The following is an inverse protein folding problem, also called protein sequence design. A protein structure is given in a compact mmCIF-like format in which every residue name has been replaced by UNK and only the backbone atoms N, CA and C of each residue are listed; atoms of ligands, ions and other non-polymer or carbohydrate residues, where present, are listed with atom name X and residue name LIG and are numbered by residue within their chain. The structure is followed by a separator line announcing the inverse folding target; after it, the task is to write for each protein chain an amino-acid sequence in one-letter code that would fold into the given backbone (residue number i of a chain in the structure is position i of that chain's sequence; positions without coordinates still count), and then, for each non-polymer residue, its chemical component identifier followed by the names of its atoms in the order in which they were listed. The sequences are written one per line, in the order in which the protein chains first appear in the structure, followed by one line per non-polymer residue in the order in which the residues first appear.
data_IF_193172714321
#
_entry.id   IF_193172714321
#
_cell.length_a   1.000
_cell.length_b   1.000
_cell.length_c   1.000
_cell.angle_alpha   90.00
_cell.angle_beta   90.00
_cell.angle_gamma   90.00
#
_symmetry.space_group_name_H-M   'P 1'
#
loop_
_entity.id
_entity.type
_entity.pdbx_description
1 polymer ?
#
# COMPACT_ATOMS: atom_id res chain seq x y z
N UNK A 1 83.60 -25.56 3.33
CA UNK A 1 82.99 -24.05 2.22
C UNK A 1 81.74 -24.93 1.91
N UNK A 2 81.46 -26.12 1.18
CA UNK A 2 80.17 -26.46 0.33
C UNK A 2 79.11 -26.29 1.04
N UNK A 3 78.94 -26.44 2.53
CA UNK A 3 77.90 -26.62 3.52
C UNK A 3 76.78 -25.12 3.60
N UNK A 4 77.93 -23.94 3.48
CA UNK A 4 77.08 -22.83 3.72
C UNK A 4 76.51 -22.24 2.33
N UNK A 5 77.06 -22.68 0.79
CA UNK A 5 76.15 -22.48 -0.40
C UNK A 5 74.98 -23.51 -0.44
N UNK A 6 74.80 -24.15 -0.12
CA UNK A 6 73.28 -25.10 -0.23
C UNK A 6 72.54 -24.42 0.41
N UNK A 7 72.45 -24.02 1.67
CA UNK A 7 71.61 -23.33 2.69
C UNK A 7 70.99 -22.09 1.87
N UNK A 8 72.28 -21.55 1.49
CA UNK A 8 72.02 -20.33 0.63
C UNK A 8 71.14 -19.85 -0.40
N UNK A 9 71.53 -20.93 -1.48
CA UNK A 9 70.67 -21.18 -2.33
C UNK A 9 69.43 -21.47 -1.95
N UNK A 10 69.11 -22.68 -1.02
CA UNK A 10 67.56 -22.65 -0.44
C UNK A 10 66.76 -21.58 0.19
N UNK A 11 67.46 -20.50 0.73
CA UNK A 11 66.76 -19.77 1.53
C UNK A 11 66.23 -18.68 0.11
N UNK A 12 67.66 -18.58 -0.56
CA UNK A 12 66.96 -17.62 -1.94
C UNK A 12 65.55 -18.35 -2.59
N UNK A 13 65.65 -19.93 -2.91
CA UNK A 13 64.40 -20.31 -3.89
C UNK A 13 63.17 -19.78 -2.95
N UNK A 14 63.44 -20.06 -1.38
CA UNK A 14 62.33 -20.31 -0.69
C UNK A 14 61.24 -18.63 -0.59
N UNK A 15 62.58 -17.93 -0.76
CA UNK A 15 62.38 -16.29 -0.57
C UNK A 15 61.41 -15.95 -1.70
N UNK A 16 61.96 -16.12 -3.25
CA UNK A 16 61.69 -16.25 -4.62
C UNK A 16 60.07 -17.12 -4.67
N UNK A 17 59.79 -18.01 -4.02
CA UNK A 17 58.82 -18.59 -4.59
C UNK A 17 57.63 -17.91 -3.32
N UNK A 18 58.07 -17.37 -2.41
CA UNK A 18 56.64 -16.76 -1.54
C UNK A 18 56.77 -14.90 -2.22
N UNK A 19 57.91 -14.68 -2.74
CA UNK A 19 57.31 -13.35 -3.48
C UNK A 19 56.84 -13.88 -4.99
N UNK A 20 56.37 -14.82 -5.40
CA UNK A 20 55.35 -15.21 -6.43
C UNK A 20 54.05 -15.53 -6.23
N UNK A 21 53.65 -15.49 -4.83
CA UNK A 21 52.38 -15.62 -4.33
C UNK A 21 51.52 -14.48 -4.03
N UNK A 22 52.29 -13.00 -3.92
CA UNK A 22 51.57 -11.63 -4.27
C UNK A 22 51.24 -11.24 -5.71
N UNK A 23 50.69 -12.24 -6.37
CA UNK A 23 49.85 -11.91 -7.70
C UNK A 23 48.36 -11.58 -7.75
N UNK A 24 48.64 -10.41 -8.04
CA UNK A 24 47.49 -9.89 -8.69
C UNK A 24 46.10 -10.30 -8.52
N UNK A 25 45.60 -10.19 -7.07
CA UNK A 25 44.72 -10.19 -6.36
C UNK A 25 43.97 -8.72 -6.18
N UNK A 26 43.75 -7.91 -6.96
CA UNK A 26 42.93 -6.47 -6.27
C UNK A 26 42.06 -7.13 -5.04
N UNK A 27 42.36 -6.44 -4.24
CA UNK A 27 41.60 -6.18 -3.19
C UNK A 27 39.78 -6.42 -3.36
N UNK A 28 39.47 -7.55 -3.09
CA UNK A 28 37.77 -7.40 -4.00
C UNK A 28 37.22 -6.43 -3.39
N UNK A 29 36.63 -6.03 -4.59
CA UNK A 29 35.95 -4.47 -4.23
C UNK A 29 34.69 -4.34 -3.49
N UNK A 30 35.09 -4.06 -2.49
CA UNK A 30 34.09 -3.59 -0.75
C UNK A 30 32.23 -3.63 -1.84
N UNK A 31 31.54 -4.64 -1.70
CA UNK A 31 30.21 -4.33 -2.08
C UNK A 31 29.21 -2.81 -1.66
N UNK A 32 29.08 -2.38 -3.05
CA UNK A 32 28.30 -1.00 -2.21
C UNK A 32 26.77 -1.84 -1.66
N UNK A 33 26.63 -0.91 -0.31
CA UNK A 33 25.05 -1.26 0.27
C UNK A 33 24.07 -0.12 -0.30
N UNK A 34 23.29 -1.10 -0.48
CA UNK A 34 21.74 -0.20 -0.78
C UNK A 34 20.87 -0.45 0.65
N UNK A 35 20.04 0.63 1.24
CA UNK A 35 19.46 0.69 2.51
C UNK A 35 17.95 1.12 1.79
N UNK A 36 16.56 0.00 1.77
CA UNK A 36 15.68 -0.20 1.39
C UNK A 36 14.69 -0.11 2.25
N UNK A 37 13.89 1.03 2.98
CA UNK A 37 12.72 1.39 3.60
C UNK A 37 11.27 1.30 2.74
N UNK A 38 10.66 -0.01 4.07
CA UNK A 38 9.09 0.02 3.19
C UNK A 38 8.36 -0.01 4.68
N UNK A 39 7.03 -0.23 4.16
CA UNK A 39 6.14 -0.21 5.39
C UNK A 39 5.03 -1.78 5.18
N UNK A 40 5.35 -2.45 4.34
CA UNK A 40 5.87 -3.87 4.47
C UNK A 40 5.33 -4.72 5.39
N UNK A 41 3.76 -5.70 5.60
CA UNK A 41 4.33 -6.32 6.24
C UNK A 41 3.62 -7.93 5.80
N UNK A 42 3.28 -9.17 6.95
CA UNK A 42 2.76 -10.15 6.57
C UNK A 42 3.49 -10.88 5.34
N UNK A 43 2.57 -11.42 4.28
CA UNK A 43 2.71 -11.89 3.17
C UNK A 43 3.95 -11.16 2.28
N UNK A 44 3.30 -9.92 1.94
CA UNK A 44 3.85 -8.67 1.37
C UNK A 44 5.70 -8.17 1.45
N UNK A 45 5.92 -8.14 3.12
CA UNK A 45 7.12 -8.39 3.32
C UNK A 45 8.00 -9.82 2.99
N UNK A 46 7.24 -10.91 3.20
CA UNK A 46 7.97 -12.41 3.10
C UNK A 46 8.48 -12.11 1.53
N UNK A 47 7.62 -11.76 0.86
CA UNK A 47 7.83 -11.97 -0.94
C UNK A 47 8.47 -10.88 -1.34
N UNK A 48 8.43 -9.78 -0.81
CA UNK A 48 9.76 -8.52 -0.73
C UNK A 48 11.25 -9.13 -0.39
N UNK A 49 11.58 -9.73 1.20
CA UNK A 49 12.12 -9.99 1.56
C UNK A 49 12.43 -11.49 0.36
N UNK A 50 12.34 -12.31 -0.33
CA UNK A 50 12.51 -13.03 -0.95
C UNK A 50 13.20 -12.20 -2.17
N UNK A 51 12.13 -11.60 -2.96
CA UNK A 51 12.91 -10.78 -4.14
C UNK A 51 14.41 -10.08 -3.57
N UNK A 52 14.79 -9.56 -2.45
CA UNK A 52 15.92 -8.89 -2.14
C UNK A 52 17.06 -10.37 -2.49
N UNK A 53 16.79 -11.22 -1.66
CA UNK A 53 17.51 -12.49 -1.63
C UNK A 53 18.03 -12.68 -3.02
N UNK A 54 16.83 -12.97 -3.60
CA UNK A 54 17.37 -13.34 -4.84
C UNK A 54 18.21 -12.40 -5.88
N UNK A 55 17.93 -10.96 -5.57
CA UNK A 55 18.65 -9.87 -6.12
C UNK A 55 20.25 -9.89 -5.82
N UNK A 56 20.13 -10.23 -4.68
CA UNK A 56 21.50 -10.23 -3.76
C UNK A 56 22.42 -11.48 -4.26
N UNK A 57 21.57 -12.71 -4.39
CA UNK A 57 22.29 -13.74 -4.91
C UNK A 57 22.63 -13.97 -6.22
N UNK A 58 22.40 -12.90 -7.12
CA UNK A 58 22.12 -12.78 -8.13
C UNK A 58 22.84 -11.44 -9.17
N UNK A 59 22.24 -10.85 -9.81
CA UNK A 59 22.51 -9.35 -9.90
C UNK A 59 23.53 -8.50 -8.75
N UNK A 60 22.93 -8.67 -7.81
CA UNK A 60 23.95 -7.91 -6.80
C UNK A 60 25.10 -8.46 -6.61
N UNK A 61 25.40 -10.06 -6.51
CA UNK A 61 26.29 -10.10 -6.41
C UNK A 61 27.74 -10.40 -7.90
N UNK A 62 27.22 -10.22 -9.23
CA UNK A 62 27.80 -9.93 -10.01
C UNK A 62 28.09 -8.42 -10.31
N UNK A 63 27.52 -7.77 -9.39
CA UNK A 63 27.71 -5.99 -9.71
C UNK A 63 28.12 -5.35 -8.53
N UNK A 64 28.51 -6.34 -7.38
CA UNK A 64 29.24 -5.82 -6.43
C UNK A 64 27.88 -5.27 -5.66
N UNK A 65 26.52 -5.29 -5.32
CA UNK A 65 25.62 -4.39 -4.52
C UNK A 65 24.72 -5.66 -3.18
N UNK A 66 24.88 -5.22 -2.74
CA UNK A 66 24.31 -5.49 -1.63
C UNK A 66 22.96 -4.69 -1.36
N UNK A 67 21.71 -5.04 -1.17
CA UNK A 67 20.49 -4.67 -0.63
C UNK A 67 19.79 -4.87 0.43
N UNK A 68 20.11 -4.23 1.35
CA UNK A 68 19.49 -4.17 2.86
C UNK A 68 18.18 -3.50 3.46
N UNK A 69 16.60 -4.70 3.13
CA UNK A 69 15.49 -3.99 3.14
C UNK A 69 15.28 -4.05 5.04
N UNK A 70 14.78 -3.20 5.45
CA UNK A 70 13.96 -2.89 6.49
C UNK A 70 12.71 -2.69 6.66
N UNK A 71 11.77 -3.32 6.93
CA UNK A 71 9.88 -2.35 7.65
C UNK A 71 9.76 -1.84 8.47
N UNK A 72 9.60 -0.42 8.23
CA UNK A 72 9.11 0.65 9.52
C UNK A 72 7.68 0.49 10.13
N UNK A 73 7.00 -0.90 9.75
CA UNK A 73 5.81 -0.88 10.56
C UNK A 73 4.37 -0.46 9.45
N UNK A 74 4.07 0.63 9.83
CA UNK A 74 3.12 1.58 9.00
C UNK A 74 3.49 2.77 7.77
N UNK A 75 2.39 3.14 7.42
CA UNK A 75 3.03 4.10 6.37
C UNK A 75 3.72 5.25 7.12
N UNK A 76 2.50 5.37 7.94
CA UNK A 76 2.69 6.72 9.44
C UNK A 76 3.83 6.72 9.84
N UNK A 77 4.50 5.71 10.21
CA UNK A 77 5.88 4.98 10.88
C UNK A 77 7.29 5.43 10.09
N UNK A 78 6.77 4.53 8.56
CA UNK A 78 7.63 5.10 8.26
C UNK A 78 8.01 6.89 7.02
N UNK A 79 6.98 7.31 7.43
CA UNK A 79 7.19 8.84 6.88
C UNK A 79 7.79 9.61 7.95
N UNK A 80 7.43 9.41 9.04
CA UNK A 80 8.04 9.65 10.58
C UNK A 80 9.01 9.50 10.39
N UNK A 81 9.74 8.60 10.41
CA UNK A 81 11.30 7.97 10.20
C UNK A 81 12.26 8.57 9.10
N UNK A 82 11.36 8.58 7.57
CA UNK A 82 12.55 9.12 6.64
C UNK A 82 12.49 10.34 7.15
N UNK A 83 11.08 11.11 7.51
CA UNK A 83 11.40 12.90 7.57
C UNK A 83 12.57 13.00 8.51
N UNK A 84 12.12 12.40 9.74
CA UNK A 84 13.05 12.70 10.70
C UNK A 84 14.89 12.73 10.55
N UNK A 85 15.05 11.51 9.66
CA UNK A 85 16.39 10.75 9.32
C UNK A 85 17.39 12.15 7.75
N UNK A 86 16.11 12.49 7.28
CA UNK A 86 16.06 13.61 6.52
C UNK A 86 16.47 14.71 6.79
N UNK A 87 15.57 15.05 7.81
CA UNK A 87 15.99 16.29 8.32
C UNK A 87 17.22 16.52 9.43
N UNK A 88 18.31 15.40 9.98
CA UNK A 88 18.84 14.81 10.80
C UNK A 88 18.67 15.34 11.97
N UNK A 89 17.54 14.75 12.52
CA UNK A 89 16.89 15.02 14.16
C UNK A 89 17.71 14.27 15.10
N UNK A 90 17.74 14.78 15.90
CA UNK A 90 18.69 13.68 17.05
C UNK A 90 18.21 12.59 17.55
N UNK A 91 18.78 11.02 17.06
CA UNK A 91 18.44 9.89 17.37
C UNK A 91 18.08 9.72 16.25
N UNK A 92 17.60 10.33 15.20
CA UNK A 92 17.08 9.97 13.51
C UNK A 92 18.38 8.32 13.11
N UNK A 93 17.96 7.69 12.62
CA UNK A 93 18.61 6.56 11.59
C UNK A 93 19.86 7.34 10.55
N UNK A 94 20.18 6.97 10.18
CA UNK A 94 20.85 7.70 8.74
C UNK A 94 19.65 7.28 7.26
N UNK A 95 19.74 8.27 6.71
CA UNK A 95 18.59 8.33 5.63
C UNK A 95 18.77 7.06 4.59
N UNK A 96 18.06 5.67 4.52
CA UNK A 96 17.72 5.31 3.14
C UNK A 96 17.87 5.51 1.38
N UNK A 97 18.02 5.09 1.17
CA UNK A 97 19.07 5.06 -0.28
C UNK A 97 17.32 4.77 -1.09
N UNK A 98 16.78 4.34 -0.61
CA UNK A 98 15.18 4.05 -1.53
C UNK A 98 14.44 3.78 -0.05
N UNK A 99 13.02 4.41 -0.40
CA UNK A 99 11.70 4.12 0.47
C UNK A 99 10.49 4.32 -0.30
N UNK A 100 9.68 3.23 0.68
CA UNK A 100 8.42 3.12 -0.37
C UNK A 100 7.42 4.59 0.54
N UNK A 101 6.76 5.16 -0.31
CA UNK A 101 6.31 6.29 0.12
C UNK A 101 5.26 7.16 -1.24
N UNK A 102 4.20 7.83 -0.55
CA UNK A 102 3.31 8.58 -0.92
C UNK A 102 4.09 10.00 -1.87
N UNK A 103 3.31 10.53 -3.23
CA UNK A 103 3.75 11.70 -3.89
C UNK A 103 3.87 12.65 -2.15
N UNK A 104 2.94 12.74 -1.17
CA UNK A 104 2.82 14.16 -0.76
C UNK A 104 3.96 13.81 0.14
N UNK A 105 5.09 12.74 0.62
CA UNK A 105 5.65 12.97 1.22
C UNK A 105 7.25 12.44 0.58
N UNK A 106 7.14 12.40 -0.59
CA UNK A 106 8.48 12.72 -1.80
C UNK A 106 8.38 14.48 -2.01
N UNK A 107 7.21 14.94 -2.19
CA UNK A 107 7.09 16.42 -2.06
C UNK A 107 7.96 16.94 -1.10
N UNK A 108 7.92 16.83 0.03
CA UNK A 108 8.84 17.73 1.40
C UNK A 108 9.87 17.10 1.45
N UNK A 109 10.35 15.66 1.00
CA UNK A 109 11.76 15.35 0.88
C UNK A 109 12.19 16.00 -0.31
N UNK A 110 11.55 16.28 -1.78
CA UNK A 110 12.11 17.37 -2.67
C UNK A 110 12.33 18.66 -2.98
N UNK A 111 11.82 19.27 -2.00
CA UNK A 111 12.41 20.85 -1.13
C UNK A 111 13.17 20.28 0.00
N UNK A 112 13.14 19.60 0.25
CA UNK A 112 14.90 19.26 1.43
C UNK A 112 16.48 18.68 0.06
N UNK A 113 15.70 18.90 -1.04
CA UNK A 113 16.61 18.07 -1.92
C UNK A 113 17.38 16.56 -1.99
N UNK A 114 16.61 15.71 -0.84
CA UNK A 114 16.72 14.37 -1.27
C UNK A 114 16.52 13.46 -1.73
N UNK A 115 15.85 13.90 -2.69
CA UNK A 115 15.03 13.02 -3.81
C UNK A 115 15.59 13.44 -5.20
N UNK A 116 16.05 12.10 -5.67
CA UNK A 116 16.86 11.96 -7.17
C UNK A 116 15.89 12.51 -8.19
N UNK A 117 15.76 12.77 -9.46
CA UNK A 117 15.05 13.28 -11.39
C UNK A 117 15.59 11.23 -12.22
N UNK A 118 14.69 10.78 -11.56
CA UNK A 118 14.41 8.69 -12.27
C UNK A 118 14.35 8.89 -13.67
N UNK A 119 13.60 10.26 -14.28
CA UNK A 119 13.76 10.21 -15.59
C UNK A 119 14.57 9.78 -16.70
N UNK A 120 16.06 10.64 -16.23
CA UNK A 120 17.42 10.35 -17.01
C UNK A 120 17.77 8.58 -16.86
N UNK A 121 17.38 7.90 -16.18
CA UNK A 121 17.62 6.78 -15.97
C UNK A 121 16.93 5.32 -16.42
N UNK A 122 16.08 6.08 -17.01
CA UNK A 122 14.84 5.05 -17.69
C UNK A 122 14.76 5.72 -19.46
N UNK A 123 14.79 4.50 -20.21
CA UNK A 123 14.65 4.44 -21.47
C UNK A 123 13.04 4.57 -21.80
N UNK A 124 12.65 5.23 -23.48
CA UNK A 124 11.26 5.49 -23.30
C UNK A 124 10.89 4.25 -23.46
N UNK A 125 11.30 3.08 -23.61
CA UNK A 125 10.59 1.81 -24.08
C UNK A 125 10.50 1.24 -22.17
N UNK A 126 11.40 1.57 -21.36
CA UNK A 126 10.97 1.43 -20.27
C UNK A 126 9.79 2.04 -19.41
N UNK A 127 9.53 3.52 -20.03
CA UNK A 127 8.31 3.94 -19.55
C UNK A 127 7.14 3.62 -20.06
N UNK A 128 7.73 3.74 -21.21
CA UNK A 128 6.34 3.06 -22.36
C UNK A 128 5.78 1.50 -21.78
N UNK A 129 6.61 0.99 -20.86
CA UNK A 129 5.88 -0.35 -20.08
C UNK A 129 4.72 -0.06 -19.18
N UNK A 130 4.73 1.43 -18.28
CA UNK A 130 4.07 1.80 -17.37
C UNK A 130 2.78 2.36 -17.97
N UNK A 131 1.45 2.38 -17.22
CA UNK A 131 0.36 2.85 -17.45
C UNK A 131 0.99 4.52 -17.16
N UNK A 132 0.07 5.30 -18.48
CA UNK A 132 0.95 6.99 -18.27
C UNK A 132 -0.05 7.41 -16.82
N UNK A 133 -0.63 7.12 -16.18
CA UNK A 133 -0.94 7.86 -14.99
C UNK A 133 -0.29 7.47 -13.90
N UNK A 134 0.35 6.22 -13.64
CA UNK A 134 1.06 5.72 -12.59
C UNK A 134 2.83 6.52 -12.37
N UNK A 135 3.01 6.59 -13.83
CA UNK A 135 4.37 7.58 -14.20
C UNK A 135 3.92 9.08 -13.88
N UNK A 136 2.81 9.23 -14.55
CA UNK A 136 2.39 11.23 -14.23
C UNK A 136 2.48 11.30 -12.63
N UNK A 137 2.13 10.75 -11.96
CA UNK A 137 2.22 10.82 -10.49
C UNK A 137 3.70 10.78 -9.98
N UNK A 138 4.36 10.52 -10.27
CA UNK A 138 5.90 10.74 -9.90
C UNK A 138 6.45 11.91 -10.55
N UNK A 139 5.57 12.92 -11.35
CA UNK A 139 6.16 14.20 -11.64
C UNK A 139 5.72 15.23 -10.98
N UNK A 140 5.93 15.20 -9.52
CA UNK A 140 5.38 16.19 -8.76
C UNK A 140 4.99 17.53 -8.97
N UNK A 141 5.88 18.32 -9.77
CA UNK A 141 5.70 19.39 -10.09
C UNK A 141 5.36 20.04 -11.29
N UNK A 142 4.86 18.77 -12.31
CA UNK A 142 4.81 18.73 -13.91
C UNK A 142 5.63 19.30 -14.56
N UNK A 143 6.75 18.85 -14.63
CA UNK A 143 7.86 19.57 -15.55
C UNK A 143 8.86 18.60 -16.07
N UNK A 144 8.00 17.41 -15.92
CA UNK A 144 8.86 16.06 -16.93
C UNK A 144 9.97 15.59 -16.00
N UNK A 145 10.38 15.93 -14.52
CA UNK A 145 11.03 15.20 -13.83
C UNK A 145 9.82 13.80 -13.21
N UNK A 146 10.73 12.71 -12.63
CA UNK A 146 9.86 11.46 -12.20
C UNK A 146 10.75 11.42 -10.89
N UNK A 147 10.03 11.96 -9.73
CA UNK A 147 11.01 11.81 -8.22
C UNK A 147 10.31 10.82 -7.62
N UNK A 148 9.01 9.92 -7.94
CA UNK A 148 8.40 8.64 -7.05
C UNK A 148 8.17 7.80 -8.90
N UNK A 149 8.63 6.07 -8.61
CA UNK A 149 8.58 5.58 -9.25
C UNK A 149 7.55 4.67 -9.01
N UNK A 150 6.84 3.81 -9.84
CA UNK A 150 5.46 2.93 -9.58
C UNK A 150 5.97 1.66 -9.54
N UNK A 151 6.24 1.23 -8.23
CA UNK A 151 6.93 -0.18 -8.16
C UNK A 151 5.00 -1.19 -7.81
N UNK A 152 4.36 -0.57 -7.34
CA UNK A 152 3.39 -1.41 -6.47
C UNK A 152 2.41 -0.48 -6.05
N UNK A 153 1.27 -0.55 -7.24
CA UNK A 153 0.42 0.78 -6.84
C UNK A 153 -1.50 -0.14 -6.87
N UNK A 154 -2.13 0.29 -5.92
CA UNK A 154 -3.36 -0.48 -5.80
C UNK A 154 -4.13 0.77 -5.96
N UNK A 155 -5.49 0.02 -5.76
CA UNK A 155 -6.85 1.07 -5.35
C UNK A 155 -7.80 0.34 -4.54
N UNK A 156 -9.34 0.66 -4.39
CA UNK A 156 -9.45 0.30 -3.86
C UNK A 156 -11.25 -0.24 -4.52
N UNK A 157 -11.47 -1.80 -3.65
CA UNK A 157 -12.07 -2.56 -3.88
C UNK A 157 -13.32 -2.95 -3.33
N UNK A 158 -14.44 -3.19 -3.36
CA UNK A 158 -15.81 -3.80 -2.61
C UNK A 158 -15.59 -5.40 -2.34
N UNK A 159 -15.59 -5.59 -0.93
CA UNK A 159 -15.12 -6.86 -0.64
C UNK A 159 -16.53 -7.56 0.12
N UNK A 160 -16.79 -8.42 -0.17
CA UNK A 160 -18.34 -8.97 0.33
C UNK A 160 -17.94 -10.49 0.95
N UNK A 161 -18.41 -10.78 1.88
CA UNK A 161 -18.82 -12.25 2.12
C UNK A 161 -20.31 -12.39 2.01
N UNK A 162 -19.69 -13.56 0.36
CA UNK A 162 -20.55 -14.07 -0.36
C UNK A 162 -21.80 -15.32 0.50
N UNK A 163 -20.92 -16.00 1.68
CA UNK A 163 -21.70 -16.49 2.15
C UNK A 163 -22.54 -16.51 3.25
N UNK A 164 -22.52 -15.39 3.88
CA UNK A 164 -23.70 -14.67 4.54
C UNK A 164 -24.53 -13.74 3.84
N UNK A 165 -24.10 -13.72 2.56
CA UNK A 165 -24.90 -12.20 1.70
C UNK A 165 -26.02 -13.31 0.74
N UNK A 166 -25.43 -14.71 0.82
CA UNK A 166 -26.89 -15.63 0.09
C UNK A 166 -28.19 -15.37 0.68
N UNK A 167 -28.21 -15.85 1.65
CA UNK A 167 -29.94 -15.50 2.40
C UNK A 167 -30.24 -14.67 2.43
N UNK A 168 -29.61 -13.15 3.08
CA UNK A 168 -29.84 -11.75 2.63
C UNK A 168 -30.50 -12.11 0.81
N UNK A 169 -30.05 -12.03 0.17
CA UNK A 169 -29.72 -12.05 -0.73
C UNK A 169 -31.52 -12.35 -1.37
N UNK A 170 -31.42 -13.66 -0.99
CA UNK A 170 -32.34 -14.17 -1.14
C UNK A 170 -33.82 -14.09 -0.70
N UNK A 171 -33.79 -13.63 0.61
CA UNK A 171 -34.88 -13.24 1.40
C UNK A 171 -35.39 -11.64 0.71
N UNK A 172 -34.44 -11.12 0.57
CA UNK A 172 -34.65 -9.49 0.18
C UNK A 172 -34.66 -9.28 -1.41
N UNK A 173 -34.00 -9.94 -2.04
CA UNK A 173 -34.31 -9.50 -4.19
C UNK A 173 -33.23 -8.46 -3.74
N UNK A 174 -32.50 -8.10 -3.05
CA UNK A 174 -30.86 -7.44 -3.33
C UNK A 174 -29.78 -7.91 -4.10
N UNK A 175 -29.44 -7.48 -5.43
CA UNK A 175 -28.46 -8.22 -6.64
C UNK A 175 -26.92 -7.21 -6.24
N UNK A 176 -26.13 -8.30 -6.72
CA UNK A 176 -24.92 -6.93 -6.65
C UNK A 176 -25.14 -6.06 -7.54
N UNK A 177 -25.34 -6.26 -8.54
CA UNK A 177 -25.96 -4.64 -9.65
C UNK A 177 -26.79 -3.64 -8.62
N UNK A 178 -27.37 -3.98 -7.83
CA UNK A 178 -27.91 -2.84 -6.40
C UNK A 178 -26.36 -2.21 -5.69
N UNK A 179 -25.37 -3.29 -5.93
CA UNK A 179 -24.51 -2.79 -4.96
C UNK A 179 -23.31 -1.53 -6.00
N UNK A 180 -23.31 -1.47 -6.89
CA UNK A 180 -22.69 -0.96 -8.10
C UNK A 180 -22.69 0.62 -8.03
N UNK A 181 -23.83 1.18 -6.71
CA UNK A 181 -23.85 2.75 -6.70
C UNK A 181 -23.49 3.27 -4.80
N UNK A 182 -23.49 3.95 -4.68
CA UNK A 182 -22.88 4.78 -3.15
C UNK A 182 -24.74 4.79 -2.86
N UNK A 183 -25.83 4.92 -3.34
CA UNK A 183 -26.97 4.99 -3.00
C UNK A 183 -27.22 3.80 -2.81
N UNK A 184 -27.55 2.68 -4.00
CA UNK A 184 -27.77 1.48 -3.49
C UNK A 184 -26.95 0.39 -2.69
N UNK A 185 -25.73 0.74 -2.39
CA UNK A 185 -24.87 0.43 -0.82
C UNK A 185 -25.86 0.36 0.04
N UNK A 186 -26.13 2.27 0.30
CA UNK A 186 -26.87 2.19 1.35
C UNK A 186 -28.35 1.85 1.63
N UNK A 187 -29.17 1.65 0.54
CA UNK A 187 -30.41 1.04 0.82
C UNK A 187 -30.36 -0.72 1.08
N UNK A 188 -28.82 -1.49 0.26
CA UNK A 188 -28.74 -2.54 0.91
C UNK A 188 -28.49 -2.59 2.58
N UNK A 189 -27.63 -1.84 2.96
CA UNK A 189 -27.41 -1.57 4.39
C UNK A 189 -28.53 -1.71 4.89
N UNK A 190 -29.43 -0.62 4.51
CA UNK A 190 -30.75 -0.47 5.16
C UNK A 190 -31.90 -1.61 5.55
N UNK A 191 -31.80 -2.28 4.27
CA UNK A 191 -32.56 -3.44 4.70
C UNK A 191 -31.64 -4.87 5.27
N UNK A 192 -30.56 -4.80 5.41
CA UNK A 192 -29.87 -5.68 5.56
C UNK A 192 -30.09 -5.86 7.34
N UNK A 193 -30.14 -4.33 7.54
CA UNK A 193 -30.22 -4.31 9.08
C UNK A 193 -31.43 -4.97 9.59
N UNK A 194 -32.74 -3.98 8.98
CA UNK A 194 -33.92 -4.35 9.08
C UNK A 194 -33.76 -6.00 8.94
N UNK A 195 -33.51 -6.64 8.04
CA UNK A 195 -34.08 -8.32 8.35
C UNK A 195 -33.10 -8.62 9.13
N UNK A 196 -31.51 -8.37 9.45
CA UNK A 196 -31.04 -9.09 10.77
C UNK A 196 -31.75 -8.76 12.09
N UNK A 197 -32.45 -7.46 12.18
CA UNK A 197 -33.01 -6.84 13.42
C UNK A 197 -34.18 -7.86 13.39
N UNK A 198 -34.90 -8.32 12.36
CA UNK A 198 -36.37 -9.07 12.46
C UNK A 198 -36.07 -10.35 12.91
N UNK A 199 -34.64 -11.27 12.74
CA UNK A 199 -34.17 -12.15 13.44
C UNK A 199 -34.11 -12.54 15.03
N UNK A 200 -33.99 -11.66 15.49
CA UNK A 200 -34.00 -11.73 17.24
C UNK A 200 -35.24 -10.80 17.91
N UNK A 201 -35.31 -11.04 19.27
CA UNK A 201 -36.64 -10.27 19.48
C UNK A 201 -36.18 -9.62 20.66
N UNK A 202 -34.91 -8.47 20.14
CA UNK A 202 -34.26 -7.17 20.74
C UNK A 202 -34.50 -6.51 19.65
N UNK A 203 -35.20 -5.23 20.16
CA UNK A 203 -35.40 -4.39 18.76
C UNK A 203 -34.28 -3.58 18.61
N UNK A 204 -34.09 -3.28 17.35
CA UNK A 204 -32.90 -1.76 17.26
C UNK A 204 -31.42 -2.69 17.24
N UNK A 205 -31.10 -4.40 17.13
CA UNK A 205 -30.28 -5.14 17.48
C UNK A 205 -29.62 -4.92 15.83
N UNK A 206 -29.81 -4.57 14.60
CA UNK A 206 -29.81 -5.23 13.81
C UNK A 206 -27.88 -5.05 13.26
N UNK A 207 -27.75 -5.97 12.46
CA UNK A 207 -26.45 -5.90 11.98
C UNK A 207 -25.92 -5.00 10.90
N UNK A 208 -24.38 -4.39 11.33
CA UNK A 208 -23.93 -3.31 10.41
C UNK A 208 -23.56 -3.90 8.84
N UNK A 209 -23.68 -3.35 7.56
CA UNK A 209 -23.68 -4.31 6.60
C UNK A 209 -22.45 -3.87 5.53
N UNK A 210 -21.81 -2.70 5.75
CA UNK A 210 -20.87 -1.74 5.08
C UNK A 210 -19.82 -0.91 6.13
N UNK A 211 -19.03 -1.17 5.98
CA UNK A 211 -17.43 0.29 6.24
C UNK A 211 -16.57 0.42 5.05
N UNK A 212 -15.93 1.24 5.67
CA UNK A 212 -14.50 1.62 4.67
C UNK A 212 -13.32 1.90 5.56
N UNK A 213 -12.43 1.35 4.88
CA UNK A 213 -11.11 1.82 5.60
C UNK A 213 -10.62 2.95 5.51
N UNK A 214 -10.77 3.87 4.21
CA UNK A 214 -10.51 5.12 4.30
C UNK A 214 -11.78 5.80 3.32
N UNK A 215 -12.03 6.73 5.13
CA UNK A 215 -12.94 7.80 4.12
C UNK A 215 -12.50 8.97 3.70
N UNK A 216 -11.64 9.44 3.89
CA UNK A 216 -10.55 9.94 3.38
C UNK A 216 -10.57 9.86 1.25
N UNK A 217 -10.41 8.44 1.41
CA UNK A 217 -11.20 8.40 -0.35
C UNK A 217 -12.39 8.53 -0.81
N UNK A 218 -12.79 8.50 -0.09
CA UNK A 218 -14.63 8.47 -0.52
C UNK A 218 -15.14 9.80 -0.54
N UNK A 219 -14.58 10.46 0.56
CA UNK A 219 -14.65 11.88 0.36
C UNK A 219 -14.44 12.59 -0.92
N UNK A 220 -13.08 12.53 -1.58
CA UNK A 220 -12.62 13.01 -2.09
C UNK A 220 -12.71 12.33 -3.34
N UNK A 221 -13.12 10.92 -4.03
CA UNK A 221 -13.29 10.40 -5.15
C UNK A 221 -15.05 11.02 -5.13
N UNK A 222 -15.92 10.73 -4.15
CA UNK A 222 -16.92 11.02 -4.13
C UNK A 222 -17.31 12.39 -4.67
N UNK A 223 -16.51 13.59 -4.08
CA UNK A 223 -16.76 14.92 -4.15
C UNK A 223 -16.22 15.34 -6.22
N UNK A 224 -14.88 14.41 -6.42
CA UNK A 224 -14.92 14.30 -7.98
C UNK A 224 -15.76 13.89 -8.54
N UNK A 225 -16.38 12.59 -8.40
CA UNK A 225 -17.52 11.88 -9.07
C UNK A 225 -18.63 13.10 -8.99
N UNK A 226 -19.00 13.71 -8.16
CA UNK A 226 -19.28 14.76 -8.08
C UNK A 226 -19.43 16.44 -8.63
N UNK A 227 -18.54 15.95 -9.27
CA UNK A 227 -17.94 17.67 -10.08
C UNK A 227 -17.28 18.56 -9.26
N UNK A 228 -16.82 18.22 -8.40
CA UNK A 228 -15.91 19.00 -7.06
C UNK A 228 -14.90 18.37 -6.79
N UNK A 229 -13.99 19.24 -7.16
CA UNK A 229 -12.34 19.14 -6.67
C UNK A 229 -12.35 19.32 -5.35
N UNK A 230 -11.66 19.19 -4.25
CA UNK A 230 -11.94 19.52 -3.15
C UNK A 230 -10.81 20.43 -2.56
N UNK A 231 -9.68 20.16 -2.67
CA UNK A 231 -8.58 20.53 -3.11
C UNK A 231 -7.91 20.98 -4.14
N UNK A 232 -7.65 22.22 -4.87
CA UNK A 232 -7.58 22.48 -5.96
C UNK A 232 -6.14 22.91 -5.89
N UNK A 233 -4.78 22.85 -6.16
CA UNK A 233 -3.45 23.07 -6.07
C UNK A 233 -3.01 23.71 -7.61
N UNK A 234 -3.28 25.17 -7.58
CA UNK A 234 -2.31 25.42 -8.78
C UNK A 234 -1.68 27.05 -8.67
N UNK A 235 -0.31 26.64 -9.46
CA UNK A 235 0.98 27.65 -8.71
C UNK A 235 0.99 27.68 -8.03
N UNK A 236 1.61 26.40 -7.01
CA UNK A 236 1.84 26.95 -5.43
C UNK A 236 0.50 27.71 -4.67
N UNK A 237 -0.38 27.55 -5.04
CA UNK A 237 -1.58 28.11 -4.16
C UNK A 237 -2.46 27.44 -4.51
N UNK A 238 -3.10 26.67 -2.76
CA UNK A 238 -4.01 25.57 -2.57
C UNK A 238 -5.85 26.59 -2.26
N UNK A 239 -6.41 25.77 -3.20
CA UNK A 239 -7.66 26.37 -3.06
C UNK A 239 -8.45 25.20 -2.65
N UNK A 240 -9.12 25.64 -1.22
CA UNK A 240 -10.44 24.44 -0.66
C UNK A 240 -11.79 24.85 -1.52
N UNK A 241 -12.44 23.88 -2.23
CA UNK A 241 -13.13 24.06 -2.77
C UNK A 241 -14.68 23.14 -1.56
N UNK A 242 -15.51 23.39 -1.13
CA UNK A 242 -16.80 23.17 -0.59
C UNK A 242 -18.15 23.70 -0.90
N UNK A 243 -18.28 22.53 -1.85
CA UNK A 243 -19.65 23.12 -2.28
C UNK A 243 -20.39 22.11 -1.16
N UNK A 244 -21.71 23.13 -0.97
CA UNK A 244 -22.58 22.63 -0.10
C UNK A 244 -23.55 21.11 -0.05
N UNK A 245 -23.66 21.44 -1.75
CA UNK A 245 -24.78 20.49 -1.95
C UNK A 245 -23.86 19.17 -2.07
N UNK A 246 -22.87 18.72 -2.38
CA UNK A 246 -21.76 17.87 -2.84
C UNK A 246 -21.75 17.13 -1.22
N UNK A 247 -21.29 18.32 -0.53
CA UNK A 247 -20.81 18.15 0.95
C UNK A 247 -22.21 17.14 1.77
N UNK A 248 -23.20 17.54 1.48
CA UNK A 248 -24.78 17.00 1.78
C UNK A 248 -24.65 15.61 1.53
N UNK A 249 -24.61 15.55 0.33
CA UNK A 249 -24.80 14.02 -0.51
C UNK A 249 -23.97 13.20 0.19
N UNK A 250 -22.59 13.59 -0.08
CA UNK A 250 -21.35 12.53 0.91
C UNK A 250 -21.81 12.15 2.49
N UNK A 251 -22.51 13.45 2.49
CA UNK A 251 -23.01 12.92 3.96
C UNK A 251 -24.10 12.23 4.80
N UNK A 252 -24.65 12.62 3.70
CA UNK A 252 -26.71 11.43 4.16
C UNK A 252 -25.99 10.12 3.42
N UNK A 253 -25.38 9.73 2.34
CA UNK A 253 -25.19 8.70 1.77
C UNK A 253 -23.44 8.09 2.83
N UNK A 254 -23.03 8.14 3.99
CA UNK A 254 -22.07 8.22 4.71
C UNK A 254 -22.54 7.98 6.05
N UNK A 255 -22.56 9.41 6.55
CA UNK A 255 -22.41 9.73 7.79
C UNK A 255 -23.79 9.07 8.32
N UNK A 256 -25.30 9.56 8.06
CA UNK A 256 -26.22 9.04 8.40
C UNK A 256 -26.78 7.55 8.42
N UNK A 257 -25.85 6.63 7.21
CA UNK A 257 -26.44 5.14 7.85
C UNK A 257 -25.12 5.13 8.58
N UNK A 258 -24.28 5.33 9.28
CA UNK A 258 -23.34 4.83 10.24
C UNK A 258 -24.37 5.23 11.20
N UNK A 259 -24.63 6.42 11.91
CA UNK A 259 -25.86 6.96 12.84
C UNK A 259 -26.69 5.80 12.91
N UNK A 260 -27.25 5.43 11.85
CA UNK A 260 -28.04 4.22 12.04
C UNK A 260 -27.88 3.15 12.40
N UNK A 261 -26.85 3.27 12.28
CA UNK A 261 -26.00 1.48 12.48
C UNK A 261 -26.00 0.37 11.13
N UNK A 262 -26.53 0.82 10.20
CA UNK A 262 -26.67 0.21 8.83
C UNK A 262 -25.13 0.05 8.30
N UNK A 263 -24.18 1.41 8.58
CA UNK A 263 -22.78 0.93 8.28
C UNK A 263 -21.93 0.99 9.47
N UNK A 264 -20.91 -0.07 9.84
CA UNK A 264 -20.34 0.39 10.84
C UNK A 264 -18.67 0.68 11.11
N UNK A 265 -17.85 0.92 12.19
CA UNK A 265 -16.34 0.82 12.34
C UNK A 265 -16.15 0.50 13.70
N UNK A 266 -15.57 -0.64 13.90
CA UNK A 266 -15.36 -0.69 15.20
C UNK A 266 -13.97 -1.37 15.61
N UNK A 267 -13.16 -1.77 14.48
CA UNK A 267 -11.96 -2.25 14.66
C UNK A 267 -10.74 -1.36 13.49
N UNK A 268 -9.49 -2.16 13.79
CA UNK A 268 -8.40 -1.14 13.26
C UNK A 268 -9.00 -0.67 11.51
N UNK A 269 -8.95 -2.08 11.24
CA UNK A 269 -9.37 -2.44 9.75
C UNK A 269 -11.10 -3.01 9.48
N UNK A 270 -11.27 -2.98 8.02
CA UNK A 270 -12.68 -3.81 7.80
C UNK A 270 -12.65 -5.12 7.83
N UNK A 271 -11.63 -5.74 7.51
CA UNK A 271 -11.37 -7.26 7.31
C UNK A 271 -11.47 -7.74 9.10
N UNK A 272 -10.98 -6.91 9.98
CA UNK A 272 -11.25 -7.04 11.37
C UNK A 272 -12.73 -7.26 11.87
N UNK A 273 -13.43 -6.45 11.75
CA UNK A 273 -14.66 -5.95 12.18
C UNK A 273 -15.70 -7.22 10.95
N UNK A 274 -15.12 -7.79 9.76
CA UNK A 274 -15.96 -8.86 9.20
C UNK A 274 -15.61 -9.87 9.74
N UNK A 275 -14.28 -10.15 10.13
CA UNK A 275 -13.90 -11.30 10.95
C UNK A 275 -14.50 -12.07 12.47
N UNK A 276 -15.03 -10.70 12.78
CA UNK A 276 -16.41 -10.54 14.22
C UNK A 276 -17.79 -10.82 13.86
N UNK A 277 -18.11 -11.08 12.47
CA UNK A 277 -19.50 -10.86 11.97
C UNK A 277 -20.24 -9.54 12.49
N UNK A 278 -19.07 -8.53 12.66
CA UNK A 278 -19.97 -6.96 12.79
C UNK A 278 -20.30 -6.11 11.42
N UNK A 279 -19.35 -6.81 10.56
CA UNK A 279 -19.46 -6.53 8.93
C UNK A 279 -19.86 -7.92 8.41
N UNK A 280 -20.83 -7.20 6.71
CA UNK A 280 -20.96 -8.10 5.84
C UNK A 280 -20.01 -8.06 4.63
N UNK A 281 -19.88 -6.66 4.47
CA UNK A 281 -19.15 -5.68 3.18
C UNK A 281 -18.21 -4.52 3.58
N UNK A 282 -17.55 -4.08 3.17
CA UNK A 282 -16.05 -2.80 3.31
C UNK A 282 -15.70 -2.74 1.90
N UNK A 283 -15.25 -1.55 1.89
CA UNK A 283 -14.30 -1.05 0.91
C UNK A 283 -12.96 -0.93 1.33
N UNK A 284 -12.15 -1.06 0.80
CA UNK A 284 -10.47 -1.14 1.18
C UNK A 284 -9.51 -1.53 0.05
N UNK A 285 -7.96 -1.48 0.12
CA UNK A 285 -7.37 -1.51 -0.67
C UNK A 285 -7.37 -2.63 -1.68
N UNK A 286 -6.83 -2.49 -2.67
CA UNK A 286 -6.87 -4.34 -3.29
C UNK A 286 -5.68 -4.96 -2.89
N UNK A 287 -4.92 -4.39 -1.95
CA UNK A 287 -4.07 -5.19 -0.95
C UNK A 287 -4.72 -5.71 0.13
N UNK A 288 -6.10 -5.90 0.47
CA UNK A 288 -6.63 -6.15 1.80
C UNK A 288 -7.40 -7.66 0.86
N UNK A 289 -7.39 -7.91 -0.16
CA UNK A 289 -7.55 -9.30 -0.56
C UNK A 289 -6.97 -10.34 0.40
N UNK A 290 -5.56 -10.31 0.63
CA UNK A 290 -4.74 -11.30 1.42
C UNK A 290 -4.74 -10.62 2.69
N UNK A 291 -5.71 -10.12 3.67
CA UNK A 291 -6.41 -10.20 4.62
C UNK A 291 -7.90 -9.98 4.88
N UNK A 292 -8.31 -10.37 3.86
CA UNK A 292 -10.03 -10.91 3.97
C UNK A 292 -9.75 -12.02 5.07
N UNK A 293 -10.45 -11.95 5.98
CA UNK A 293 -11.37 -13.60 6.60
C UNK A 293 -11.29 -14.93 5.64
N UNK A 294 -11.03 -15.75 6.22
CA UNK A 294 -11.20 -17.38 5.75
C UNK A 294 -12.35 -17.73 6.15
N UNK A 295 -12.66 -17.33 7.73
CA UNK A 295 -13.68 -17.21 8.95
C UNK A 295 -14.41 -16.47 9.33
N UNK A 296 -15.37 -16.39 9.57
CA UNK A 296 -16.37 -15.88 10.52
C UNK A 296 -16.54 -16.27 12.06
N UNK A 297 -16.31 -15.51 13.17
CA UNK A 297 -16.59 -15.94 14.22
C UNK A 297 -18.01 -16.33 14.76
N UNK A 298 -18.88 -17.01 15.14
CA UNK A 298 -19.83 -16.98 15.20
C UNK A 298 -20.35 -16.95 17.10
N UNK A 299 -19.34 -17.28 17.72
CA UNK A 299 -19.30 -17.33 18.94
C UNK A 299 -17.66 -17.33 19.66
N UNK A 300 -17.45 -17.49 21.33
CA UNK A 300 -15.69 -17.41 21.02
C UNK A 300 -14.86 -18.32 20.74
N UNK A 301 -15.56 -19.67 20.53
CA UNK A 301 -14.99 -21.33 20.55
C UNK A 301 -15.97 -21.62 18.78
N UNK A 302 -16.85 -21.34 17.94
CA UNK A 302 -16.95 -21.88 16.75
C UNK A 302 -16.95 -20.41 15.80
N UNK A 303 -16.70 -20.73 14.57
CA UNK A 303 -16.37 -20.30 13.06
C UNK A 303 -17.48 -21.08 12.15
N UNK A 304 -18.04 -20.00 10.92
CA UNK A 304 -18.28 -20.95 9.65
C UNK A 304 -17.22 -20.16 8.85
N UNK A 305 -16.85 -21.32 8.01
CA UNK A 305 -15.92 -20.84 6.57
C UNK A 305 -17.10 -19.74 5.82
N UNK A 306 -16.00 -19.06 4.85
CA UNK A 306 -16.81 -17.68 4.32
C UNK A 306 -15.86 -17.53 2.91
N UNK A 307 -16.55 -17.48 1.85
CA UNK A 307 -16.00 -17.14 0.64
C UNK A 307 -16.52 -15.60 0.34
N UNK A 308 -15.28 -15.04 -0.42
CA UNK A 308 -15.12 -13.52 -0.94
C UNK A 308 -15.82 -13.54 -2.04
N UNK A 309 -16.89 -12.41 -2.28
CA UNK A 309 -16.99 -11.84 -3.65
C UNK A 309 -16.74 -10.57 -3.39
N UNK A 310 -15.49 -10.27 -4.83
CA UNK A 310 -15.29 -8.72 -5.00
C UNK A 310 -15.67 -8.11 -5.98
N UNK A 311 -16.64 -7.01 -5.80
CA UNK A 311 -17.05 -6.15 -6.69
C UNK A 311 -15.69 -4.68 -7.10
N UNK A 312 -16.26 -3.83 -8.17
CA UNK A 312 -15.91 -2.52 -8.43
C UNK A 312 -16.17 -1.62 -6.71
N UNK A 313 -15.50 -0.89 -7.20
CA UNK A 313 -15.69 0.12 -5.78
C UNK A 313 -17.17 0.96 -6.35
N UNK A 314 -18.39 0.58 -5.58
CA UNK A 314 -19.41 1.90 -5.46
C UNK A 314 -19.21 3.40 -5.90
N UNK A 315 -19.57 4.22 -6.96
CA UNK A 315 -20.11 5.69 -7.52
C UNK A 315 -21.04 5.98 -7.33
N UNK A 316 -21.01 7.33 -7.19
CA UNK A 316 -22.35 8.04 -7.00
C UNK A 316 -23.12 7.27 -8.71
N UNK A 317 -24.41 7.43 -8.37
CA UNK A 317 -25.41 6.97 -9.51
C UNK A 317 -25.64 8.06 -10.71
N UNK A 318 -24.86 7.77 -11.83
CA UNK A 318 -25.09 8.39 -12.92
C UNK A 318 -23.63 9.20 -13.14
N UNK A 319 -22.90 9.08 -12.22
CA UNK A 319 -21.35 9.90 -12.15
C UNK A 319 -20.49 8.72 -13.20
N UNK A 320 -19.47 9.25 -13.92
CA UNK A 320 -18.14 8.50 -13.53
C UNK A 320 -17.27 7.68 -12.58
N UNK A 321 -17.31 6.61 -12.66
CA UNK A 321 -16.10 6.23 -11.24
C UNK A 321 -15.15 6.79 -11.49
N UNK A 322 -14.18 7.26 -10.48
CA UNK A 322 -13.32 7.61 -9.83
C UNK A 322 -12.49 6.84 -9.15
N UNK A 323 -11.14 6.71 -9.40
CA UNK A 323 -10.68 5.41 -8.35
C UNK A 323 -9.65 6.09 -7.73
N UNK A 324 -9.74 5.52 -6.43
CA UNK A 324 -8.35 5.64 -5.41
C UNK A 324 -7.10 5.40 -6.18
N UNK A 325 -5.98 6.12 -6.71
CA UNK A 325 -4.55 5.20 -6.73
C UNK A 325 -3.74 5.26 -5.16
N UNK A 326 -3.29 4.39 -5.32
CA UNK A 326 -2.43 3.96 -3.92
C UNK A 326 -0.86 3.70 -4.24
N UNK A 327 -0.40 3.91 -2.99
CA UNK A 327 0.84 2.93 -2.87
C UNK A 327 2.08 3.31 -4.40
N UNK A 328 3.15 3.33 -3.88
CA UNK A 328 4.44 4.04 -5.11
C UNK A 328 5.44 2.68 -5.07
#
# INVERSE_FOLDING_TARGET
MKLHFRSLVSIALSAALLLGCVGCGGAPKAATTITVWTYYSGDQLTSFNELVDEFNSTVGQEKHIVVKSSSQGSVTDLETNVLAAAKGEVGAAALPNIYSGYADMAYDLDQLGEVVDLAPYLTDKEKAAYVDGFLKEGDLMNNGELKVFPVAKSTELFYLNATDWAPFAAATGVTYDDLATVEGVTEAAHKYYDWTDAQTDTPNDGKAFFGRDALANYLFCGAQELGVTIFDAENGVMTLNLDKDVMRKLWDNYYVPFLKGWFGASGRFRSDDMKTGNLLSYVGSSSSSTFFPKQVLTSDTESNDIEMALLPCPSFSGCAPVAAQQGA
#
